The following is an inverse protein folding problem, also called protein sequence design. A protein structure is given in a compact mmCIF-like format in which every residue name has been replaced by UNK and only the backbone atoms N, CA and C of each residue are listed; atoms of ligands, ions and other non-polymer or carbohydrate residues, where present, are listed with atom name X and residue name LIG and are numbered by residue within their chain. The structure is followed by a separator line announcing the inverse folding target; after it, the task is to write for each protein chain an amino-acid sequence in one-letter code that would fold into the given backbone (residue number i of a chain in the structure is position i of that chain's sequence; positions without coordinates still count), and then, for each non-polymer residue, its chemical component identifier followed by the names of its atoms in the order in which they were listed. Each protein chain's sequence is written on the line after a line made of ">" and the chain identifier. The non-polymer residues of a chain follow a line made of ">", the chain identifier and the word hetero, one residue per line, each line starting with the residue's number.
data_IF_402108699178
#
_entry.id   IF_402108699178
#
_cell.length_a   1.000
_cell.length_b   1.000
_cell.length_c   1.000
_cell.angle_alpha   90.00
_cell.angle_beta   90.00
_cell.angle_gamma   90.00
#
_symmetry.space_group_name_H-M   'P 1'
#
loop_
_entity.id
_entity.type
_entity.pdbx_description
1 polymer ?
#
# COMPACT_ATOMS: atom_id res chain seq x y z
N UNK A 1 12.61 -29.63 3.89
CA UNK A 1 11.53 -28.45 4.60
C UNK A 1 10.96 -27.31 3.97
N UNK A 2 9.61 -27.81 3.28
CA UNK A 2 9.23 -26.17 2.32
C UNK A 2 8.98 -25.20 3.15
N UNK A 3 9.54 -24.22 2.15
CA UNK A 3 9.13 -22.86 3.51
C UNK A 3 7.34 -22.49 2.57
N UNK A 4 6.98 -22.75 3.48
CA UNK A 4 5.13 -22.24 3.06
C UNK A 4 5.51 -20.78 2.90
N UNK A 5 4.93 -20.25 2.01
CA UNK A 5 4.84 -18.04 2.00
C UNK A 5 3.72 -18.10 3.16
N UNK A 6 4.37 -17.08 3.79
CA UNK A 6 3.95 -16.64 4.74
C UNK A 6 2.75 -16.33 4.97
N UNK A 7 1.80 -16.83 5.78
CA UNK A 7 0.86 -17.51 5.97
C UNK A 7 0.94 -15.99 7.50
N UNK A 8 0.10 -15.19 7.53
CA UNK A 8 -0.05 -13.72 8.32
C UNK A 8 -0.76 -15.16 9.66
N UNK A 9 0.78 -15.62 10.55
CA UNK A 9 0.16 -16.03 11.81
C UNK A 9 -0.50 -14.94 12.65
N UNK A 10 -1.76 -15.27 13.07
CA UNK A 10 -2.79 -14.51 13.93
C UNK A 10 -2.28 -15.18 15.73
N UNK A 11 -1.50 -14.45 16.05
CA UNK A 11 -1.38 -15.11 17.76
C UNK A 11 -2.33 -14.90 18.39
N UNK A 12 -2.50 -15.82 19.49
CA UNK A 12 -3.72 -16.19 20.48
C UNK A 12 -3.89 -14.75 20.96
N UNK A 13 -3.50 -13.83 20.69
CA UNK A 13 -3.72 -12.29 21.48
C UNK A 13 -4.34 -11.38 20.29
N UNK A 14 -4.71 -12.04 19.14
CA UNK A 14 -5.06 -11.16 17.87
C UNK A 14 -3.74 -9.99 17.12
N UNK A 15 -2.95 -10.50 17.62
CA UNK A 15 -1.48 -9.57 17.14
C UNK A 15 -1.12 -10.47 15.54
N UNK A 16 -1.56 -9.94 14.77
CA UNK A 16 -0.90 -10.10 13.18
C UNK A 16 0.43 -9.82 13.83
N UNK A 17 1.39 -11.18 13.31
CA UNK A 17 2.63 -10.85 12.85
C UNK A 17 3.06 -10.03 11.64
N UNK A 18 3.46 -8.69 11.57
CA UNK A 18 3.73 -7.77 10.87
C UNK A 18 2.30 -6.39 11.11
N UNK A 19 2.95 -5.08 10.12
CA UNK A 19 2.41 -3.89 10.52
C UNK A 19 1.51 -3.84 9.48
N UNK A 20 0.09 -4.27 9.79
CA UNK A 20 -1.03 -4.40 8.78
C UNK A 20 -1.44 -3.41 7.95
N UNK A 21 -0.98 -1.95 8.82
CA UNK A 21 -1.07 -0.67 7.85
C UNK A 21 -0.32 -0.57 6.57
N UNK A 22 0.08 -1.54 6.09
CA UNK A 22 1.43 -1.59 5.30
C UNK A 22 0.64 -2.74 4.20
N UNK A 23 -0.31 -3.60 4.66
CA UNK A 23 -0.58 -4.80 4.04
C UNK A 23 -1.55 -4.56 3.00
N UNK A 24 -1.80 -4.81 1.59
CA UNK A 24 -2.13 -4.83 0.08
C UNK A 24 -3.59 -5.55 0.47
N UNK A 25 -4.89 -5.11 -0.27
CA UNK A 25 -5.82 -5.56 -0.27
C UNK A 25 -5.75 -6.82 -0.62
N UNK A 26 -4.75 -7.38 -1.40
CA UNK A 26 -4.71 -9.01 -2.01
C UNK A 26 -4.18 -10.10 -0.53
N UNK A 27 -3.77 -9.25 0.39
CA UNK A 27 -2.93 -10.15 1.34
C UNK A 27 -3.82 -10.00 2.45
N UNK A 28 -4.69 -9.20 2.82
CA UNK A 28 -5.89 -8.95 3.50
C UNK A 28 -6.91 -10.05 3.17
N UNK A 29 -7.27 -9.96 2.09
CA UNK A 29 -8.11 -11.11 1.52
C UNK A 29 -7.79 -12.63 1.33
N UNK A 30 -6.54 -12.86 1.73
CA UNK A 30 -5.57 -14.04 1.79
C UNK A 30 -5.90 -14.51 0.13
N UNK A 31 -5.55 -14.01 -0.64
CA UNK A 31 -5.78 -14.19 -2.23
C UNK A 31 -4.34 -14.51 -2.96
N UNK A 32 -4.04 -16.25 -2.12
CA UNK A 32 -2.43 -16.03 -2.15
C UNK A 32 -1.76 -16.06 -3.48
N UNK A 33 -2.51 -16.83 -4.63
CA UNK A 33 -2.15 -16.43 -5.74
C UNK A 33 -2.08 -15.23 -6.89
N UNK A 34 -2.45 -13.92 -6.05
CA UNK A 34 -2.47 -12.68 -6.68
C UNK A 34 -1.08 -11.99 -5.74
N UNK A 35 -0.47 -12.11 -4.57
CA UNK A 35 0.64 -11.85 -4.60
C UNK A 35 1.69 -12.11 -5.03
N UNK A 36 2.28 -10.86 -5.55
CA UNK A 36 3.31 -10.79 -6.40
C UNK A 36 3.81 -9.57 -6.25
N UNK A 37 4.93 -9.37 -7.37
CA UNK A 37 5.56 -7.86 -7.50
C UNK A 37 4.70 -6.26 -7.26
N UNK A 38 3.63 -6.24 -7.97
CA UNK A 38 2.01 -5.28 -7.20
C UNK A 38 1.94 -5.28 -6.00
N UNK A 39 2.22 -6.47 -5.07
CA UNK A 39 1.89 -6.46 -3.74
C UNK A 39 2.91 -5.13 -3.03
N UNK A 40 4.37 -5.65 -3.51
CA UNK A 40 5.38 -5.07 -2.46
C UNK A 40 5.24 -3.71 -2.92
N UNK A 41 4.50 -3.23 -4.36
CA UNK A 41 4.77 -2.19 -5.21
C UNK A 41 3.11 -1.33 -4.28
N UNK A 42 2.08 -1.66 -3.82
CA UNK A 42 1.19 -1.32 -2.61
C UNK A 42 1.85 -0.62 -1.40
N UNK A 43 3.39 -1.71 -1.04
CA UNK A 43 3.61 -1.98 -0.02
C UNK A 43 4.32 -0.34 0.16
N UNK A 44 5.37 -0.54 -0.97
CA UNK A 44 6.07 0.96 -1.23
C UNK A 44 5.56 2.09 -1.35
N UNK A 45 3.72 2.04 -2.21
CA UNK A 45 3.07 2.91 -2.25
C UNK A 45 2.48 3.52 -0.22
N UNK A 46 2.06 2.83 0.57
CA UNK A 46 1.78 3.14 1.08
C UNK A 46 2.55 3.85 2.53
N UNK A 47 3.68 3.42 2.28
CA UNK A 47 5.37 3.77 2.66
C UNK A 47 4.93 5.07 2.46
N UNK A 48 5.12 5.55 1.33
CA UNK A 48 5.10 7.01 0.40
C UNK A 48 4.20 7.74 0.67
N UNK A 49 2.84 7.22 1.17
CA UNK A 49 1.39 7.99 1.96
C UNK A 49 2.21 8.36 3.15
N UNK A 50 2.56 7.73 4.01
CA UNK A 50 3.28 7.55 5.41
C UNK A 50 3.72 8.85 5.68
N UNK A 51 4.69 8.67 4.46
CA UNK A 51 5.89 10.01 4.46
C UNK A 51 5.02 10.93 4.10
N UNK A 52 4.13 11.24 3.36
CA UNK A 52 3.58 12.01 2.91
C UNK A 52 2.47 12.87 3.75
N UNK A 53 2.18 11.97 4.43
CA UNK A 53 0.70 12.33 5.28
C UNK A 53 0.96 12.59 6.80
N UNK A 54 2.13 11.69 7.39
CA UNK A 54 2.61 11.09 8.53
C UNK A 54 1.91 10.05 9.34
N UNK A 55 1.03 9.33 8.25
CA UNK A 55 0.31 7.83 8.72
C UNK A 55 0.38 7.10 7.87
N UNK A 56 0.02 5.91 7.70
CA UNK A 56 -0.49 5.11 6.65
C UNK A 56 -1.96 4.99 6.15
N UNK A 57 -2.11 4.78 5.43
CA UNK A 57 -3.35 4.60 4.51
C UNK A 57 -4.52 4.29 5.23
N UNK A 58 -4.25 3.27 6.33
CA UNK A 58 -5.59 2.69 6.70
C UNK A 58 -4.98 2.84 8.48
N UNK A 59 -5.47 2.55 9.67
CA UNK A 59 -5.35 3.52 11.21
C UNK A 59 -6.24 2.46 11.32
N UNK A 60 -5.92 2.10 12.89
CA UNK A 60 -7.26 1.01 13.54
C UNK A 60 -6.90 0.28 13.64
N UNK A 61 -8.01 -0.53 14.74
CA UNK A 61 -7.19 -2.35 14.77
C UNK A 61 -7.08 -2.90 13.95
N UNK A 62 -6.52 -4.40 13.89
CA UNK A 62 -5.72 -5.07 12.89
C UNK A 62 -7.04 -5.67 12.12
N UNK A 63 -7.81 -5.85 12.83
CA UNK A 63 -9.88 -6.72 12.01
C UNK A 63 -10.53 -5.18 11.59
N UNK A 64 -9.79 -4.08 11.75
CA UNK A 64 -10.72 -2.81 11.28
C UNK A 64 -9.88 -2.37 9.97
N UNK A 65 -8.34 -2.15 10.14
CA UNK A 65 -7.69 -2.41 8.55
C UNK A 65 -7.82 -3.41 7.55
N UNK A 66 -8.10 -4.66 8.28
CA UNK A 66 -7.89 -5.91 7.37
C UNK A 66 -9.53 -5.39 6.89
N UNK A 67 -10.52 -5.01 7.47
CA UNK A 67 -11.98 -4.63 6.53
C UNK A 67 -11.99 -3.69 5.78
N UNK A 68 -11.03 -2.67 6.10
CA UNK A 68 -10.90 -1.31 5.06
C UNK A 68 -10.33 -1.77 4.08
N UNK A 69 -8.95 -2.28 3.96
CA UNK A 69 -8.33 -3.26 2.81
C UNK A 69 -9.41 -3.84 1.89
N UNK A 70 -10.18 -4.33 1.83
CA UNK A 70 -11.35 -5.49 1.46
C UNK A 70 -12.04 -4.69 0.84
N UNK A 71 -12.80 -3.53 1.49
CA UNK A 71 -13.64 -2.43 0.47
C UNK A 71 -13.69 -1.12 0.49
N UNK A 72 -12.73 -0.64 1.14
CA UNK A 72 -12.40 0.98 0.95
C UNK A 72 -10.97 1.30 -0.19
N UNK A 73 -10.88 2.34 -0.75
CA UNK A 73 -9.90 2.84 -1.29
C UNK A 73 -9.23 3.71 -0.33
N UNK A 74 -7.80 4.06 0.10
CA UNK A 74 -6.94 4.98 0.51
C UNK A 74 -7.71 6.35 0.54
N UNK A 75 -7.70 7.07 1.17
CA UNK A 75 -8.00 8.66 1.40
C UNK A 75 -7.09 9.49 0.37
N UNK A 76 -7.14 10.31 -0.45
CA UNK A 76 -6.21 10.69 -1.27
C UNK A 76 -5.63 11.62 -0.68
N UNK A 77 -4.16 11.65 -0.20
CA UNK A 77 -2.99 12.58 0.26
C UNK A 77 -3.38 14.06 0.86
N UNK A 78 -4.09 14.40 -0.47
CA UNK A 78 -4.35 16.02 -0.53
C UNK A 78 -5.68 16.40 0.54
N UNK A 79 -6.19 15.37 0.68
CA UNK A 79 -7.07 15.81 1.65
C UNK A 79 -6.42 15.79 2.96
N UNK A 80 -5.46 15.43 3.22
CA UNK A 80 -4.71 15.69 4.97
C UNK A 80 -3.88 16.76 4.20
N UNK A 81 -3.23 16.75 3.14
CA UNK A 81 -2.07 17.46 3.15
C UNK A 81 -2.39 18.52 1.86
N UNK A 82 -3.42 19.38 2.25
CA UNK A 82 -3.75 20.47 0.61
C UNK A 82 -2.84 20.57 -0.43
N UNK A 83 -1.47 20.95 0.39
CA UNK A 83 -0.50 22.10 -0.65
C UNK A 83 -0.17 20.94 -1.30
N UNK A 84 0.28 19.72 -0.74
CA UNK A 84 0.85 18.86 -1.98
C UNK A 84 0.89 18.87 -3.05
N UNK A 85 1.98 18.81 -4.00
CA UNK A 85 1.86 18.62 -5.28
C UNK A 85 0.85 17.31 -6.10
N UNK A 86 0.21 18.04 -7.03
CA UNK A 86 -0.73 17.31 -7.79
C UNK A 86 0.02 15.73 -8.08
N UNK A 87 1.09 15.95 -8.58
CA UNK A 87 1.80 14.67 -9.24
C UNK A 87 2.14 13.47 -8.06
N UNK A 88 2.53 14.00 -7.26
CA UNK A 88 3.04 13.05 -6.07
C UNK A 88 1.69 12.23 -5.49
N UNK A 89 0.49 13.17 -5.37
CA UNK A 89 -1.00 12.30 -4.82
C UNK A 89 -1.06 11.32 -6.23
N UNK A 90 -1.04 11.75 -7.43
CA UNK A 90 -1.33 10.88 -8.81
C UNK A 90 -0.34 9.66 -8.51
N UNK A 91 1.20 9.72 -7.95
CA UNK A 91 2.32 8.53 -8.13
C UNK A 91 1.69 7.73 -6.87
N UNK A 92 1.49 8.28 -5.96
CA UNK A 92 1.36 7.43 -4.28
C UNK A 92 -0.49 7.23 -5.01
N UNK A 93 -0.94 7.35 -5.27
CA UNK A 93 -2.71 6.74 -5.32
C UNK A 93 -2.53 5.94 -6.35
N UNK A 94 -1.85 5.67 -7.71
CA UNK A 94 -1.60 4.69 -8.31
C UNK A 94 -1.12 3.59 -7.67
N UNK A 95 0.35 3.51 -7.44
CA UNK A 95 1.11 2.80 -6.16
C UNK A 95 -0.08 2.42 -4.96
N UNK A 96 -1.27 2.72 -4.69
CA UNK A 96 -2.44 2.23 -3.35
C UNK A 96 -3.55 2.13 -4.41
N UNK A 97 -3.78 2.18 -5.77
CA UNK A 97 -4.58 1.19 -6.53
C UNK A 97 -5.36 0.01 -5.66
N UNK A 98 -6.51 -0.61 -5.52
CA UNK A 98 -7.14 -1.59 -4.99
C UNK A 98 -6.33 -2.68 -5.78
N UNK A 99 -6.94 -2.47 -7.06
CA UNK A 99 -6.95 -3.75 -8.31
C UNK A 99 -5.24 -3.42 -8.48
N UNK A 100 -4.32 -5.22 -8.35
CA UNK A 100 -2.75 -5.01 -8.32
C UNK A 100 -2.81 -4.64 -9.96
N UNK A 101 -3.40 -4.52 -10.91
CA UNK A 101 -3.44 -4.46 -12.66
C UNK A 101 -3.09 -2.61 -13.10
N UNK A 102 -4.06 -1.99 -11.77
CA UNK A 102 -4.18 -0.19 -12.08
C UNK A 102 -2.54 0.26 -10.77
N UNK A 103 -2.27 -0.67 -10.97
CA UNK A 103 -0.78 -0.37 -10.13
C UNK A 103 0.71 -0.30 -11.02
N UNK A 104 1.65 0.16 -10.74
CA UNK A 104 2.58 0.25 -11.18
C UNK A 104 3.13 -1.63 -11.61
N UNK A 105 3.63 -1.83 -12.43
CA UNK A 105 3.71 -3.61 -12.67
C UNK A 105 5.01 -3.99 -11.96
N UNK A 106 6.12 -2.58 -12.26
CA UNK A 106 7.61 -2.97 -11.25
C UNK A 106 7.49 -1.93 -9.98
N UNK A 107 8.37 -2.20 -9.00
CA UNK A 107 9.12 -1.29 -8.18
C UNK A 107 9.69 -0.14 -8.72
N UNK A 108 10.32 -0.65 -9.48
CA UNK A 108 11.20 -0.04 -10.82
C UNK A 108 10.32 1.01 -11.49
N UNK A 109 9.54 0.95 -12.36
CA UNK A 109 8.41 1.57 -12.45
C UNK A 109 8.16 3.23 -11.71
N UNK A 110 7.96 2.43 -10.40
CA UNK A 110 7.26 3.64 -9.38
C UNK A 110 8.44 4.33 -9.12
N UNK A 111 9.76 3.54 -8.52
CA UNK A 111 11.16 4.53 -8.57
C UNK A 111 11.34 5.84 -9.89
N UNK A 112 11.09 5.66 -11.21
CA UNK A 112 11.14 6.40 -12.31
C UNK A 112 10.23 7.30 -12.48
N UNK A 113 9.20 6.86 -11.99
CA UNK A 113 8.25 8.19 -12.19
C UNK A 113 8.09 9.44 -10.53
N UNK A 114 8.65 8.48 -9.75
CA UNK A 114 9.11 9.72 -8.36
C UNK A 114 10.52 10.84 -9.10
N UNK A 115 11.40 9.61 -9.45
CA UNK A 115 12.45 10.46 -10.02
C UNK A 115 12.22 11.64 -11.14
N UNK A 116 11.48 11.47 -12.02
CA UNK A 116 10.61 12.36 -12.53
C UNK A 116 10.40 13.07 -11.94
N UNK A 117 9.38 13.22 -11.25
CA UNK A 117 8.35 14.56 -10.27
C UNK A 117 9.91 15.22 -9.92
N UNK A 118 10.99 14.28 -8.72
CA UNK A 118 12.18 15.11 -8.55
C UNK A 118 13.11 16.05 -9.27
N UNK A 119 13.14 15.31 -10.24
CA UNK A 119 13.94 15.89 -11.41
C UNK A 119 12.90 17.68 -11.90
N UNK A 120 11.25 17.35 -11.69
CA UNK A 120 10.79 18.46 -12.26
C UNK A 120 10.05 18.41 -13.42
N UNK A 121 10.24 17.08 -14.35
CA UNK A 121 10.01 16.44 -15.63
C UNK A 121 8.34 15.61 -15.56
N UNK A 122 7.98 15.93 -14.14
CA UNK A 122 6.48 15.07 -14.35
C UNK A 122 5.41 15.85 -15.08
#
# INVERSE_FOLDING_TARGET
>A
KELSPADPQVTKSGQVMGTPAFMSPEQATGHHQSIGTRTDVYALGAVLYDLLVGQPPFTGSVASILGKLSHETAASPRRLVPSLHRDLETICMKALARDPQDRYETAASLADDLLRFADGRA
#
